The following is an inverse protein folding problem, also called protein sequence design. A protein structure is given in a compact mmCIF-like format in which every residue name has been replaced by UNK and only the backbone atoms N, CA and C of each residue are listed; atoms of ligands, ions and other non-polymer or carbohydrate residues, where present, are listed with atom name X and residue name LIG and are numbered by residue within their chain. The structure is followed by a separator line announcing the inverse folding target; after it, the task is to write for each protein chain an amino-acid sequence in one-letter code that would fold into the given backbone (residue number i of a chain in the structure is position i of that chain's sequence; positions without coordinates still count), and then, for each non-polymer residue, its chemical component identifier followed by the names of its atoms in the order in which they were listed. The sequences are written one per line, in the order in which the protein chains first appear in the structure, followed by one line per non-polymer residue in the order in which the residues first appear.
data_IF_098484355798
#
_entry.id   IF_098484355798
#
_cell.length_a   1.000
_cell.length_b   1.000
_cell.length_c   1.000
_cell.angle_alpha   90.00
_cell.angle_beta   90.00
_cell.angle_gamma   90.00
#
_symmetry.space_group_name_H-M   'P 1'
#
loop_
_entity.id
_entity.type
_entity.pdbx_description
1 polymer ?
#
# COMPACT_ATOMS: atom_id res chain seq x y z
N UNK A 1 3.10 -33.34 3.93
CA UNK A 1 3.38 -33.05 5.82
C UNK A 1 4.34 -32.05 5.75
N UNK A 2 5.82 -32.20 5.30
CA UNK A 2 7.17 -31.74 5.54
C UNK A 2 6.77 -30.07 5.12
N UNK A 3 6.48 -29.81 3.71
CA UNK A 3 6.14 -28.75 3.36
C UNK A 3 5.39 -27.57 3.85
N UNK A 4 4.13 -28.42 4.37
CA UNK A 4 3.20 -27.36 5.35
C UNK A 4 3.87 -26.94 6.53
N UNK A 5 4.86 -27.71 7.56
CA UNK A 5 5.58 -27.28 8.29
C UNK A 5 6.52 -26.60 8.16
N UNK A 6 7.10 -26.30 6.96
CA UNK A 6 7.83 -25.50 6.57
C UNK A 6 7.31 -24.26 6.60
N UNK A 7 6.21 -23.91 5.96
CA UNK A 7 5.54 -22.78 5.35
C UNK A 7 5.08 -22.05 6.78
N UNK A 8 4.53 -23.20 7.83
CA UNK A 8 3.76 -22.35 9.15
C UNK A 8 5.10 -21.80 9.99
N UNK A 9 6.58 -23.04 9.72
CA UNK A 9 7.92 -22.10 10.64
C UNK A 9 8.23 -21.06 10.28
N UNK A 10 7.69 -20.18 8.78
CA UNK A 10 8.06 -19.31 7.89
C UNK A 10 7.23 -18.54 8.78
N UNK A 11 5.94 -18.28 8.43
CA UNK A 11 5.33 -17.33 9.29
C UNK A 11 4.92 -17.26 10.42
N UNK A 12 5.19 -17.82 10.96
CA UNK A 12 5.43 -17.79 12.79
C UNK A 12 6.50 -16.57 12.76
N UNK A 13 7.68 -17.13 12.05
CA UNK A 13 9.01 -16.13 12.40
C UNK A 13 8.89 -15.18 12.17
N UNK A 14 7.88 -14.52 10.43
CA UNK A 14 7.72 -13.87 10.36
C UNK A 14 6.83 -12.77 11.37
N UNK A 15 5.91 -13.63 11.75
CA UNK A 15 4.97 -12.85 12.90
C UNK A 15 5.79 -12.55 14.35
N UNK A 16 6.33 -13.11 14.48
CA UNK A 16 7.69 -12.87 15.55
C UNK A 16 7.94 -11.49 15.51
N UNK A 17 9.26 -11.70 14.08
CA UNK A 17 9.79 -10.41 13.81
C UNK A 17 8.63 -9.31 13.56
N UNK A 18 7.66 -9.32 13.01
CA UNK A 18 6.49 -8.03 12.99
C UNK A 18 6.08 -7.58 14.09
N UNK A 19 5.78 -7.98 15.35
CA UNK A 19 5.42 -8.11 16.77
C UNK A 19 6.72 -7.07 17.14
N UNK A 20 7.94 -7.96 17.37
CA UNK A 20 9.38 -7.48 17.63
C UNK A 20 9.74 -5.68 17.18
N UNK A 21 9.41 -6.26 15.60
CA UNK A 21 9.56 -4.48 14.99
C UNK A 21 8.86 -3.66 15.71
N UNK A 22 7.43 -3.84 15.47
CA UNK A 22 6.26 -3.28 16.15
C UNK A 22 6.66 -2.64 17.41
N UNK A 23 6.76 -3.58 18.70
CA UNK A 23 6.75 -3.05 19.99
C UNK A 23 8.30 -2.15 20.06
N UNK A 24 9.18 -2.37 19.13
CA UNK A 24 10.67 -1.63 19.61
C UNK A 24 10.31 0.04 19.11
N UNK A 25 9.42 0.01 17.36
CA UNK A 25 9.43 0.91 17.14
C UNK A 25 8.24 1.88 18.17
N UNK A 26 7.24 1.21 18.78
CA UNK A 26 6.17 1.76 19.45
C UNK A 26 7.05 2.20 21.05
N UNK A 27 7.90 1.56 21.77
CA UNK A 27 8.85 2.16 22.79
C UNK A 27 9.33 2.86 22.58
N UNK A 28 10.57 2.66 21.01
CA UNK A 28 11.33 4.29 20.96
C UNK A 28 10.78 5.04 20.72
N UNK A 29 9.44 5.88 19.99
CA UNK A 29 8.57 6.75 19.96
C UNK A 29 7.78 7.22 21.13
N UNK A 30 7.05 6.13 21.56
CA UNK A 30 6.75 6.80 23.31
C UNK A 30 8.09 6.98 23.68
N UNK A 31 9.11 6.77 24.10
CA UNK A 31 10.08 7.36 24.72
C UNK A 31 10.21 9.16 24.70
N UNK A 32 10.28 9.14 23.05
CA UNK A 32 10.84 10.77 22.66
C UNK A 32 9.15 11.56 22.98
N UNK A 33 7.84 10.98 23.09
CA UNK A 33 7.03 11.68 23.41
C UNK A 33 6.78 11.83 24.98
N UNK A 34 6.96 10.72 25.72
CA UNK A 34 7.13 10.65 27.42
C UNK A 34 8.35 11.66 27.86
N UNK A 35 9.31 11.58 27.39
CA UNK A 35 10.44 12.51 27.91
C UNK A 35 10.14 14.12 28.07
N UNK A 36 9.17 14.60 26.47
CA UNK A 36 9.37 15.38 26.42
C UNK A 36 7.99 16.39 27.34
N UNK A 37 6.73 15.46 27.31
CA UNK A 37 5.49 15.67 28.10
C UNK A 37 5.92 15.08 29.52
N UNK A 38 6.43 14.74 30.16
CA UNK A 38 6.73 14.40 31.27
C UNK A 38 5.44 14.88 32.01
N UNK A 39 4.65 15.64 32.10
CA UNK A 39 3.55 16.24 32.87
C UNK A 39 2.30 15.96 32.44
N UNK A 40 2.05 15.05 31.30
CA UNK A 40 0.53 15.15 30.63
C UNK A 40 0.32 13.94 30.88
N UNK A 41 -0.51 13.80 30.69
CA UNK A 41 -1.37 12.26 30.49
C UNK A 41 -1.22 11.70 28.92
N UNK A 42 -1.63 12.49 28.03
CA UNK A 42 -1.56 12.15 26.73
C UNK A 42 -0.80 11.07 26.20
N UNK A 43 0.65 10.80 26.64
CA UNK A 43 1.77 10.32 25.87
C UNK A 43 0.97 8.65 26.26
N UNK A 44 0.04 7.81 27.57
CA UNK A 44 -0.40 6.88 27.56
C UNK A 44 -1.32 6.60 26.95
N UNK A 45 -2.48 7.46 26.37
CA UNK A 45 -3.12 6.92 25.53
C UNK A 45 -2.54 6.52 24.24
N UNK A 46 -1.38 7.48 23.63
CA UNK A 46 -0.50 6.83 22.65
C UNK A 46 -0.14 5.81 23.11
N UNK A 47 0.54 5.05 24.27
CA UNK A 47 1.29 3.89 24.29
C UNK A 47 -0.11 2.98 24.48
N UNK A 48 -1.19 3.00 24.36
CA UNK A 48 -2.24 1.93 24.35
C UNK A 48 -2.55 1.59 23.12
N UNK A 49 -2.71 2.39 22.19
CA UNK A 49 -2.93 2.90 21.11
C UNK A 49 -1.70 1.41 20.60
N UNK A 50 -0.65 1.39 21.02
CA UNK A 50 0.29 0.56 20.23
C UNK A 50 -0.34 -1.05 20.57
N UNK A 51 -0.55 -1.08 21.98
CA UNK A 51 -1.07 -2.68 22.25
C UNK A 51 -2.31 -3.08 21.27
N UNK A 52 -3.10 -2.16 20.71
CA UNK A 52 -4.09 -1.98 19.63
C UNK A 52 -3.93 -2.45 18.93
N UNK A 53 -2.85 -1.58 18.68
CA UNK A 53 -2.33 -2.26 16.97
C UNK A 53 -1.04 -3.24 17.03
N UNK A 54 -0.45 -3.67 17.86
CA UNK A 54 0.01 -4.93 17.93
C UNK A 54 -1.42 -6.51 17.69
N UNK A 55 -2.27 -6.01 19.08
CA UNK A 55 -3.30 -6.88 18.61
C UNK A 55 -4.17 -6.74 17.17
N UNK A 56 -4.12 -6.02 16.63
CA UNK A 56 -4.91 -6.01 15.15
C UNK A 56 -4.07 -7.04 14.42
N UNK A 57 -2.58 -6.56 14.44
CA UNK A 57 -1.53 -7.34 13.38
C UNK A 57 -1.93 -8.68 13.58
N UNK A 58 -2.11 -9.23 15.06
CA UNK A 58 -2.00 -10.83 15.43
C UNK A 58 -2.76 -11.56 14.92
N UNK A 59 -4.46 -11.12 15.18
CA UNK A 59 -5.59 -10.81 14.79
C UNK A 59 -5.57 -10.72 13.01
N UNK A 60 -5.07 -9.75 12.15
CA UNK A 60 -4.67 -10.40 10.92
C UNK A 60 -4.11 -11.48 10.45
N UNK A 61 -3.03 -11.52 11.29
CA UNK A 61 -2.15 -13.21 10.69
C UNK A 61 -2.48 -14.35 11.09
N UNK A 62 -3.49 -13.94 12.03
CA UNK A 62 -3.99 -15.44 12.78
C UNK A 62 -5.11 -15.29 11.53
N UNK A 63 -6.19 -14.67 11.06
CA UNK A 63 -6.75 -14.73 10.24
C UNK A 63 -6.47 -15.35 8.90
N UNK A 64 -5.32 -14.80 8.51
CA UNK A 64 -4.70 -15.04 7.25
C UNK A 64 -4.35 -16.34 7.19
N UNK A 65 -3.23 -16.48 8.50
CA UNK A 65 -2.91 -18.12 8.21
C UNK A 65 -4.27 -19.34 8.30
N UNK A 66 -5.38 -19.13 9.10
CA UNK A 66 -6.49 -19.87 8.94
C UNK A 66 -6.81 -19.84 7.45
N UNK A 67 -7.02 -18.97 6.39
CA UNK A 67 -7.42 -18.93 5.50
C UNK A 67 -6.59 -19.70 4.46
N UNK A 68 -5.12 -18.99 4.43
CA UNK A 68 -3.75 -20.37 3.86
C UNK A 68 -4.24 -20.99 4.12
N UNK A 69 -4.28 -21.66 5.37
CA UNK A 69 -4.44 -23.23 5.90
C UNK A 69 -5.16 -24.01 5.37
N UNK A 70 -6.76 -23.46 5.21
CA UNK A 70 -7.45 -24.40 4.24
C UNK A 70 -7.33 -23.73 2.52
N UNK A 71 -7.16 -23.13 2.48
CA UNK A 71 -6.63 -22.98 0.71
C UNK A 71 -5.37 -23.94 0.34
N UNK A 72 -4.66 -24.34 1.15
CA UNK A 72 -3.98 -25.03 1.11
C UNK A 72 -4.11 -26.60 1.36
N UNK A 73 -4.88 -26.69 1.79
CA UNK A 73 -5.22 -28.10 2.57
C UNK A 73 -6.06 -28.85 1.26
N UNK A 74 -6.88 -28.22 0.17
CA UNK A 74 -7.84 -28.22 -0.61
C UNK A 74 -7.00 -28.35 -2.09
N UNK A 75 -5.14 -28.15 -1.79
CA UNK A 75 -4.31 -27.77 -3.00
C UNK A 75 -4.01 -29.68 -2.73
N UNK A 76 -3.70 -30.59 -1.67
CA UNK A 76 -3.23 -31.49 -1.07
C UNK A 76 -4.25 -32.96 -1.69
N UNK A 77 -5.18 -32.57 -1.52
CA UNK A 77 -6.19 -33.68 -1.31
C UNK A 77 -6.76 -34.53 -2.69
N UNK A 78 -6.22 -33.59 -3.93
CA UNK A 78 -6.48 -33.49 -4.86
C UNK A 78 -5.39 -34.03 -6.31
N UNK A 79 -4.94 -35.55 -6.13
CA UNK A 79 -4.03 -35.52 -7.40
C UNK A 79 -4.43 -35.79 -8.82
N UNK A 80 -5.79 -35.63 -8.88
CA UNK A 80 -6.41 -35.26 -10.16
C UNK A 80 -7.68 -34.82 -10.14
N UNK A 81 -7.74 -33.66 -10.74
CA UNK A 81 -9.12 -32.76 -11.12
C UNK A 81 -9.38 -31.80 -11.54
N UNK A 82 -9.13 -31.67 -13.14
CA UNK A 82 -9.42 -30.75 -13.72
C UNK A 82 -11.26 -30.27 -12.75
N UNK A 83 -11.38 -29.52 -11.99
CA UNK A 83 -12.27 -28.93 -11.81
C UNK A 83 -12.23 -27.18 -11.69
N UNK A 84 -12.99 -26.37 -12.27
CA UNK A 84 -13.02 -25.09 -12.14
C UNK A 84 -12.64 -24.51 -10.68
N UNK A 85 -11.26 -23.72 -10.94
CA UNK A 85 -10.86 -23.38 -9.50
C UNK A 85 -11.81 -22.82 -8.11
N UNK A 86 -12.74 -23.61 -7.48
CA UNK A 86 -13.93 -23.26 -6.46
C UNK A 86 -13.65 -21.15 -6.72
N UNK A 87 -14.32 -20.66 -7.44
CA UNK A 87 -14.99 -19.69 -7.23
C UNK A 87 -15.55 -19.36 -5.65
N UNK A 88 -14.33 -19.08 -4.75
CA UNK A 88 -13.89 -18.16 -3.50
C UNK A 88 -15.14 -16.89 -4.14
N UNK A 89 -15.75 -16.49 -4.71
CA UNK A 89 -16.92 -15.72 -5.49
C UNK A 89 -16.29 -14.68 -4.18
N UNK A 90 -15.60 -13.35 -4.95
CA UNK A 90 -15.43 -12.75 -3.83
C UNK A 90 -16.67 -11.26 -4.34
N UNK A 91 -17.49 -11.86 -3.28
CA UNK A 91 -19.05 -11.19 -3.51
C UNK A 91 -18.98 -9.99 -2.89
N UNK A 92 -17.80 -9.97 -1.92
CA UNK A 92 -17.76 -8.41 -1.11
C UNK A 92 -16.01 -7.64 -1.77
N UNK A 93 -16.77 -6.61 -1.99
CA UNK A 93 -15.67 -5.35 -2.61
C UNK A 93 -14.64 -5.00 -1.74
N UNK A 94 -14.35 -5.90 -0.77
CA UNK A 94 -14.00 -5.13 0.45
C UNK A 94 -12.36 -6.51 -0.04
N UNK A 95 -12.66 -7.29 -0.94
CA UNK A 95 -11.09 -8.38 -1.23
C UNK A 95 -11.71 -9.47 -0.15
N UNK A 96 -10.85 -10.40 -0.26
CA UNK A 96 -11.13 -11.74 0.62
C UNK A 96 -9.75 -11.41 1.61
N UNK A 97 -9.12 -11.28 1.84
CA UNK A 97 -8.42 -10.33 3.08
C UNK A 97 -8.30 -8.79 3.41
N UNK A 98 -9.39 -8.38 3.71
CA UNK A 98 -9.82 -6.90 4.24
C UNK A 98 -8.85 -6.71 5.71
N UNK A 99 -8.33 -7.29 6.30
CA UNK A 99 -7.61 -7.59 7.42
C UNK A 99 -6.23 -6.90 7.37
N UNK A 100 -5.27 -7.20 5.94
CA UNK A 100 -4.47 -6.73 5.74
C UNK A 100 -4.31 -4.53 5.99
N UNK A 101 -5.07 -4.48 4.69
CA UNK A 101 -5.16 -3.06 4.12
C UNK A 101 -5.67 -2.28 5.61
N UNK A 102 -6.78 -3.27 6.28
CA UNK A 102 -6.98 -2.57 7.52
C UNK A 102 -6.38 -2.12 8.49
N UNK A 103 -5.62 -2.88 8.87
CA UNK A 103 -4.54 -3.12 9.77
C UNK A 103 -3.19 -2.27 9.28
N UNK A 104 -2.54 -2.56 8.03
CA UNK A 104 -1.79 -1.02 7.92
C UNK A 104 -2.29 -0.05 7.96
N UNK A 105 -3.54 0.44 7.56
CA UNK A 105 -4.27 1.77 7.54
C UNK A 105 -4.14 2.02 9.41
N UNK A 106 -4.68 1.60 10.16
CA UNK A 106 -4.75 1.71 11.67
C UNK A 106 -3.16 1.72 12.30
N UNK A 107 -2.58 0.84 11.93
CA UNK A 107 -0.41 1.36 12.00
C UNK A 107 -0.41 2.81 11.62
N UNK A 108 -0.46 2.62 10.26
CA UNK A 108 -0.17 4.43 9.36
C UNK A 108 -0.80 5.74 10.36
N UNK A 109 -1.98 5.41 11.06
CA UNK A 109 -2.76 6.38 11.71
C UNK A 109 -2.20 6.47 12.98
N UNK A 110 -1.93 5.39 13.75
CA UNK A 110 -0.84 5.77 15.05
C UNK A 110 0.46 6.27 14.94
N UNK A 111 1.22 5.83 13.71
CA UNK A 111 2.49 5.62 13.46
C UNK A 111 2.47 7.86 12.93
N UNK A 112 1.42 7.88 12.01
CA UNK A 112 1.84 9.56 11.42
C UNK A 112 1.48 10.71 12.65
N UNK A 113 0.29 10.00 13.46
CA UNK A 113 0.22 10.92 14.84
C UNK A 113 1.13 11.08 16.04
N UNK A 114 2.10 10.12 16.06
CA UNK A 114 3.02 10.05 16.75
C UNK A 114 4.46 10.90 16.05
N UNK A 115 4.41 10.88 14.48
CA UNK A 115 5.58 11.51 13.91
C UNK A 115 5.34 12.57 14.12
N UNK A 116 3.76 13.29 13.88
CA UNK A 116 3.56 14.55 13.96
C UNK A 116 3.65 15.37 15.03
N UNK A 117 2.89 14.66 16.41
CA UNK A 117 3.33 15.20 17.45
C UNK A 117 4.81 15.46 18.20
N UNK A 118 5.77 15.10 17.53
CA UNK A 118 7.11 14.56 17.75
C UNK A 118 7.93 15.95 16.77
N UNK A 119 7.27 16.37 15.59
CA UNK A 119 7.63 17.22 14.83
C UNK A 119 6.97 18.51 15.37
N UNK A 120 5.69 18.88 15.74
CA UNK A 120 4.85 20.29 16.11
C UNK A 120 5.51 20.20 17.20
N UNK A 121 5.78 19.59 18.25
CA UNK A 121 6.14 19.97 19.75
C UNK A 121 7.91 20.41 19.86
N UNK A 122 8.93 20.58 18.50
CA UNK A 122 9.98 21.45 18.38
C UNK A 122 10.72 20.40 18.99
N UNK A 123 10.22 19.19 19.84
CA UNK A 123 11.15 17.98 20.44
C UNK A 123 12.84 18.04 19.81
N UNK A 124 12.65 18.03 17.98
CA UNK A 124 13.49 17.84 16.73
C UNK A 124 14.85 18.68 17.13
N UNK A 125 14.39 19.95 17.78
CA UNK A 125 15.21 21.44 17.45
C UNK A 125 16.22 20.90 18.98
N UNK A 126 15.57 20.55 20.22
CA UNK A 126 16.05 19.82 21.37
C UNK A 126 17.27 18.79 21.31
N UNK A 127 16.74 17.77 20.24
CA UNK A 127 18.27 16.50 20.17
C UNK A 127 18.97 16.67 19.71
N UNK A 128 20.22 16.79 20.77
CA UNK A 128 21.58 16.45 19.99
C UNK A 128 22.03 15.32 19.35
N UNK A 129 22.41 15.80 18.29
CA UNK A 129 23.22 14.24 17.77
C UNK A 129 24.35 13.72 18.03
N UNK A 130 24.66 14.11 19.45
CA UNK A 130 25.36 13.02 19.74
C UNK A 130 25.02 12.22 21.06
N UNK A 131 24.00 12.57 21.28
CA UNK A 131 23.43 11.39 22.17
C UNK A 131 22.67 10.02 21.12
N UNK A 132 22.74 8.53 21.83
CA UNK A 132 22.33 7.58 21.17
C UNK A 132 20.63 7.82 20.73
N UNK A 133 20.11 8.49 21.25
CA UNK A 133 18.78 9.14 21.45
C UNK A 133 18.42 10.15 20.60
N UNK A 134 19.31 10.38 19.21
CA UNK A 134 19.12 11.35 19.38
C UNK A 134 18.30 11.72 17.37
N UNK A 135 18.49 12.36 16.80
CA UNK A 135 17.48 12.09 15.48
C UNK A 135 17.62 10.78 14.60
N UNK A 136 19.32 10.65 14.69
CA UNK A 136 19.16 9.33 13.43
C UNK A 136 18.57 8.23 14.55
N UNK A 137 18.48 7.57 15.74
CA UNK A 137 17.86 6.76 15.85
C UNK A 137 16.01 7.02 15.72
N UNK A 138 15.62 8.02 15.63
CA UNK A 138 14.57 8.74 15.47
C UNK A 138 14.24 8.06 13.94
N UNK A 139 15.02 8.25 12.98
CA UNK A 139 15.11 8.39 11.76
C UNK A 139 15.15 6.52 11.09
N UNK A 140 15.45 6.22 11.93
CA UNK A 140 15.98 4.62 12.21
C UNK A 140 14.38 4.19 11.94
N UNK A 141 14.20 4.52 13.40
CA UNK A 141 12.81 4.10 13.98
C UNK A 141 11.39 3.95 13.20
N UNK A 142 11.51 5.24 12.66
CA UNK A 142 10.15 5.44 11.57
C UNK A 142 10.88 4.67 10.36
N UNK A 143 12.09 4.37 9.95
CA UNK A 143 12.19 3.10 8.73
C UNK A 143 11.96 2.10 9.16
N UNK A 144 11.52 1.78 10.18
CA UNK A 144 11.34 0.22 10.50
C UNK A 144 10.06 -0.05 10.11
N UNK A 145 9.09 1.37 9.59
CA UNK A 145 7.58 1.01 8.51
C UNK A 145 8.03 0.44 7.54
N UNK A 146 9.06 -0.02 7.04
CA UNK A 146 9.48 -0.70 5.52
C UNK A 146 9.37 -1.76 6.16
N UNK A 147 10.01 -2.39 6.91
CA UNK A 147 9.87 -4.33 7.36
C UNK A 147 8.96 -4.62 7.82
N UNK A 148 7.74 -3.72 8.47
CA UNK A 148 6.63 -3.37 9.13
C UNK A 148 5.55 -4.16 8.43
N UNK A 149 5.73 -3.46 6.87
CA UNK A 149 5.09 -3.39 5.68
C UNK A 149 5.60 -4.83 4.77
N UNK A 150 6.95 -5.08 5.12
CA UNK A 150 7.14 -6.06 4.20
C UNK A 150 6.84 -7.49 4.76
N UNK A 151 6.98 -7.64 6.16
CA UNK A 151 6.59 -8.70 6.66
C UNK A 151 5.07 -8.66 6.94
N UNK A 152 4.19 -7.90 6.91
CA UNK A 152 3.15 -7.85 6.60
C UNK A 152 2.33 -8.39 5.53
N UNK A 153 3.22 -7.92 4.22
CA UNK A 153 2.68 -8.80 3.14
C UNK A 153 3.04 -10.00 2.68
N UNK A 154 4.50 -10.36 2.98
CA UNK A 154 4.88 -11.93 3.21
C UNK A 154 4.13 -12.89 4.06
N UNK A 155 3.45 -12.21 5.49
CA UNK A 155 2.65 -13.48 6.15
C UNK A 155 1.30 -13.58 5.50
N UNK A 156 1.16 -12.65 4.60
CA UNK A 156 -0.33 -12.86 3.85
C UNK A 156 -0.25 -13.84 2.24
N UNK A 157 1.22 -14.35 1.84
CA UNK A 157 1.35 -14.55 0.54
C UNK A 157 2.34 -16.09 0.70
N UNK A 158 1.69 -17.09 0.41
CA UNK A 158 2.43 -18.49 0.74
C UNK A 158 2.45 -19.15 -1.16
N UNK A 159 2.25 -17.88 -2.05
CA UNK A 159 2.58 -18.14 -3.50
C UNK A 159 3.85 -19.32 -3.36
N UNK A 160 3.77 -20.41 -4.59
CA UNK A 160 5.26 -20.69 -4.84
C UNK A 160 6.32 -19.85 -5.55
N UNK A 161 7.39 -19.52 -5.61
CA UNK A 161 8.17 -18.62 -6.42
C UNK A 161 7.85 -19.45 -7.94
N UNK A 162 7.97 -18.38 -8.58
CA UNK A 162 7.84 -18.62 -9.76
C UNK A 162 6.51 -18.11 -10.60
N UNK A 163 6.04 -18.22 -9.75
CA UNK A 163 4.42 -17.71 -10.11
C UNK A 163 4.58 -16.20 -10.33
N UNK A 164 3.42 -15.67 -11.30
CA UNK A 164 3.45 -14.38 -11.57
C UNK A 164 2.86 -13.56 -10.06
N UNK A 165 2.02 -14.14 -9.55
CA UNK A 165 1.76 -13.24 -8.13
C UNK A 165 2.98 -13.28 -7.09
N UNK A 166 3.75 -14.35 -7.23
CA UNK A 166 5.05 -14.02 -6.33
C UNK A 166 5.95 -13.29 -6.60
N UNK A 167 5.93 -12.94 -8.23
CA UNK A 167 6.88 -11.85 -8.60
C UNK A 167 6.52 -10.42 -8.16
N UNK A 168 4.84 -10.56 -8.89
CA UNK A 168 3.75 -9.35 -8.41
C UNK A 168 4.15 -8.89 -6.97
N UNK A 169 4.12 -9.27 -5.88
CA UNK A 169 4.22 -9.64 -4.67
C UNK A 169 5.63 -9.30 -3.97
N UNK A 170 6.56 -9.51 -4.52
CA UNK A 170 7.95 -9.35 -4.20
C UNK A 170 8.31 -7.94 -5.09
N UNK A 171 7.75 -7.88 -6.45
CA UNK A 171 7.38 -6.22 -6.64
C UNK A 171 7.44 -5.35 -5.96
N UNK A 172 6.01 -5.55 -5.44
CA UNK A 172 5.24 -4.89 -4.53
C UNK A 172 5.77 -4.03 -3.26
N UNK A 173 6.34 -5.52 -2.66
CA UNK A 173 7.64 -5.04 -1.72
C UNK A 173 8.63 -4.20 -1.39
N UNK A 174 9.54 -4.56 -2.63
CA UNK A 174 10.66 -3.83 -2.95
C UNK A 174 10.61 -2.70 -3.40
N UNK A 175 9.53 -2.19 -4.20
CA UNK A 175 8.67 -0.75 -4.78
C UNK A 175 8.12 0.07 -3.27
N UNK A 176 6.99 -0.47 -2.73
CA UNK A 176 6.91 0.18 -1.49
C UNK A 176 7.36 0.24 -0.22
N UNK A 177 8.55 -1.22 -0.13
CA UNK A 177 9.56 -0.60 0.62
C UNK A 177 10.61 0.56 0.50
N UNK A 178 11.00 0.89 -0.76
CA UNK A 178 11.74 2.01 -1.41
C UNK A 178 11.11 3.63 -0.80
N UNK A 179 9.67 3.02 -1.14
CA UNK A 179 8.73 4.58 -0.85
C UNK A 179 8.62 4.91 0.10
N UNK A 180 8.79 3.69 1.27
CA UNK A 180 8.35 4.13 2.65
C UNK A 180 9.86 5.10 3.06
N UNK A 181 11.01 4.67 2.51
CA UNK A 181 12.49 4.91 2.77
C UNK A 181 12.52 6.36 2.58
N UNK A 182 12.22 6.66 1.43
CA UNK A 182 11.79 8.46 1.05
C UNK A 182 11.25 9.21 1.80
N UNK A 183 9.77 8.62 2.45
CA UNK A 183 9.39 9.62 3.53
C UNK A 183 10.12 9.87 4.65
N UNK A 184 10.72 8.47 4.93
CA UNK A 184 11.51 9.03 5.92
C UNK A 184 13.31 9.81 5.76
N UNK A 185 13.50 9.58 5.05
CA UNK A 185 14.44 10.68 3.60
C UNK A 185 13.80 12.27 4.08
N UNK A 186 12.76 12.28 3.43
CA UNK A 186 12.13 13.74 3.25
C UNK A 186 11.66 14.28 4.67
N UNK A 187 11.12 13.65 5.58
CA UNK A 187 11.18 13.28 7.38
C UNK A 187 12.86 14.21 7.61
N UNK A 188 13.53 13.50 7.10
CA UNK A 188 14.99 14.67 7.74
C UNK A 188 15.20 15.17 7.48
N UNK A 189 15.01 15.79 6.09
CA UNK A 189 15.33 17.57 6.31
C UNK A 189 14.80 18.22 7.51
N UNK A 190 13.45 18.01 7.75
CA UNK A 190 13.24 18.91 9.36
C UNK A 190 13.85 18.52 10.33
N UNK A 191 14.84 16.90 10.52
CA UNK A 191 15.91 17.01 11.57
C UNK A 191 16.93 17.54 10.85
N UNK A 192 17.58 17.26 9.45
CA UNK A 192 19.15 17.87 9.61
C UNK A 192 19.07 18.86 8.24
N UNK A 193 17.86 19.98 8.09
CA UNK A 193 18.21 20.77 7.17
C UNK A 193 18.08 21.97 7.74
N UNK A 194 17.98 23.25 6.92
CA UNK A 194 17.77 23.98 7.22
C UNK A 194 16.81 24.81 8.60
N UNK A 195 17.84 25.33 9.42
CA UNK A 195 16.89 25.81 10.78
C UNK A 195 16.06 26.59 10.30
N UNK A 196 16.21 27.57 9.42
CA UNK A 196 15.24 28.85 8.49
C UNK A 196 14.21 28.13 7.64
N UNK A 197 13.56 27.16 7.65
CA UNK A 197 12.38 27.06 7.26
C UNK A 197 11.08 27.43 8.12
N UNK A 198 10.69 27.93 6.99
CA UNK A 198 9.28 28.52 7.29
C UNK A 198 8.45 27.51 8.39
N UNK A 199 7.62 27.88 9.40
CA UNK A 199 6.60 26.62 9.37
C UNK A 199 5.80 26.40 8.70
N UNK A 200 4.73 27.28 8.08
CA UNK A 200 3.76 26.25 6.70
C UNK A 200 4.79 25.54 5.96
N UNK A 201 6.04 25.19 5.60
CA UNK A 201 6.60 24.89 4.85
C UNK A 201 7.54 23.44 5.18
N UNK A 202 7.14 23.77 7.20
CA UNK A 202 7.47 22.36 7.40
C UNK A 202 6.48 21.31 7.87
N UNK A 203 5.13 21.71 7.62
CA UNK A 203 3.88 21.48 7.68
C UNK A 203 3.70 20.60 6.19
N UNK A 204 4.01 21.08 5.68
CA UNK A 204 4.40 20.75 3.67
C UNK A 204 4.89 19.24 3.97
N UNK A 205 6.31 19.18 4.39
CA UNK A 205 7.00 18.30 4.19
C UNK A 205 6.28 17.21 5.17
N UNK A 206 5.66 17.48 6.53
CA UNK A 206 5.12 16.68 7.56
C UNK A 206 4.08 15.59 6.52
N UNK A 207 2.98 16.71 6.04
CA UNK A 207 1.45 16.02 5.63
C UNK A 207 1.82 15.28 4.09
N UNK A 208 2.75 16.01 3.45
CA UNK A 208 3.72 14.79 2.34
C UNK A 208 4.06 13.33 2.78
N UNK A 209 4.77 13.62 3.81
CA UNK A 209 5.41 12.31 3.75
C UNK A 209 4.54 11.38 4.82
N UNK A 210 3.22 11.94 5.75
CA UNK A 210 2.25 11.18 5.61
C UNK A 210 1.26 10.55 4.95
N UNK A 211 0.93 11.28 3.83
CA UNK A 211 0.50 10.81 2.98
C UNK A 211 1.13 9.73 1.74
N UNK A 212 2.45 9.70 1.90
CA UNK A 212 3.03 8.44 1.54
C UNK A 212 3.12 7.38 2.21
N UNK A 213 3.25 7.15 3.76
CA UNK A 213 3.03 6.17 4.53
C UNK A 213 1.36 5.78 4.49
N UNK A 214 0.67 6.29 3.80
CA UNK A 214 -0.75 5.88 3.37
C UNK A 214 -0.88 5.19 2.29
N UNK A 215 0.01 5.11 1.56
CA UNK A 215 -0.24 5.62 0.14
C UNK A 215 -0.13 4.03 -0.26
N UNK A 216 0.80 2.59 0.22
CA UNK A 216 0.65 1.50 0.72
C UNK A 216 -0.48 0.57 0.93
N UNK A 217 -1.64 1.78 1.79
CA UNK A 217 -2.86 0.42 1.45
C UNK A 217 -3.69 0.75 0.40
N UNK A 218 -3.31 1.15 -0.65
CA UNK A 218 -3.96 1.14 -1.85
C UNK A 218 -3.48 -0.37 -2.64
N UNK A 219 -2.29 -0.76 -2.51
CA UNK A 219 -1.28 -2.08 -3.20
C UNK A 219 -1.87 -3.05 -1.98
N UNK A 220 -2.05 -2.88 -0.62
CA UNK A 220 -2.26 -4.15 -0.04
C UNK A 220 -3.86 -4.05 -0.25
N UNK A 221 -4.99 -3.52 -0.92
CA UNK A 221 -6.24 -3.51 -1.13
C UNK A 221 -5.93 -4.11 -2.65
N UNK A 222 -4.86 -3.60 -3.56
CA UNK A 222 -5.27 -4.33 -4.53
C UNK A 222 -5.09 -6.04 -4.20
N UNK A 223 -3.93 -6.22 -3.65
CA UNK A 223 -3.01 -7.27 -3.04
C UNK A 223 -3.79 -8.58 -2.27
N UNK A 224 -5.28 -7.76 -1.50
CA UNK A 224 -6.10 -8.92 -1.07
C UNK A 224 -7.27 -9.69 -2.02
N UNK A 225 -6.91 -9.38 -3.23
CA UNK A 225 -7.69 -10.07 -4.19
C UNK A 225 -6.74 -11.11 -4.52
N UNK A 226 -7.76 -12.57 -4.86
CA UNK A 226 -7.05 -13.67 -5.05
C UNK A 226 -6.50 -13.89 -6.72
N UNK A 227 -6.89 -13.25 -7.52
CA UNK A 227 -6.99 -13.13 -9.01
C UNK A 227 -6.70 -11.80 -9.43
N UNK A 228 -5.30 -10.79 -9.74
CA UNK A 228 -5.34 -10.24 -9.79
C UNK A 228 -5.32 -9.59 -11.37
N UNK A 229 -5.07 -10.52 -12.16
CA UNK A 229 -5.36 -10.71 -13.56
C UNK A 229 -6.61 -11.10 -14.25
N UNK A 230 -7.16 -11.61 -13.43
CA UNK A 230 -9.16 -11.54 -13.92
C UNK A 230 -9.80 -10.36 -13.32
N UNK A 231 -9.73 -9.89 -11.94
CA UNK A 231 -10.53 -8.98 -11.71
C UNK A 231 -10.64 -7.88 -12.47
N UNK A 232 -11.96 -7.23 -13.19
CA UNK A 232 -11.67 -6.27 -14.17
C UNK A 232 -11.72 -4.92 -13.16
N UNK A 233 -11.86 -5.10 -11.39
CA UNK A 233 -10.82 -3.93 -11.14
C UNK A 233 -9.83 -3.50 -11.24
N UNK A 234 -8.74 -4.36 -11.40
CA UNK A 234 -7.36 -4.32 -10.93
C UNK A 234 -6.63 -3.57 -11.94
N UNK A 235 -6.94 -3.10 -12.88
CA UNK A 235 -6.59 -2.04 -14.17
C UNK A 235 -6.79 -0.26 -13.58
N UNK A 236 -8.15 -0.35 -13.38
CA UNK A 236 -8.69 1.51 -12.90
C UNK A 236 -8.22 1.41 -11.60
N UNK A 237 -7.78 0.68 -10.51
CA UNK A 237 -6.90 1.04 -9.33
C UNK A 237 -5.77 1.02 -9.94
N UNK A 238 -5.02 0.38 -10.22
CA UNK A 238 -3.74 0.42 -10.65
C UNK A 238 -2.85 2.00 -11.38
N UNK A 239 -4.03 2.15 -12.24
CA UNK A 239 -4.46 3.23 -13.28
C UNK A 239 -4.24 4.62 -11.74
N UNK A 240 -5.57 4.84 -10.87
CA UNK A 240 -5.79 5.37 -9.83
C UNK A 240 -4.42 5.93 -9.01
N UNK A 241 -3.79 4.17 -8.47
CA UNK A 241 -2.72 4.73 -7.87
C UNK A 241 -1.42 5.07 -8.36
N UNK A 242 -1.24 4.75 -9.90
CA UNK A 242 -0.06 5.78 -10.56
C UNK A 242 -0.52 7.20 -10.76
N UNK A 243 -1.48 7.67 -11.16
CA UNK A 243 -1.72 9.00 -10.70
C UNK A 243 -1.82 9.90 -9.52
N UNK A 244 -1.74 9.10 -8.54
CA UNK A 244 -1.93 9.53 -6.89
C UNK A 244 -0.93 9.55 -6.41
N UNK A 245 0.65 8.65 -7.03
CA UNK A 245 1.68 8.34 -6.94
C UNK A 245 2.71 9.67 -7.53
N UNK A 246 1.78 9.79 -8.63
CA UNK A 246 2.86 10.84 -9.44
C UNK A 246 2.28 11.95 -8.86
N UNK A 247 1.42 12.45 -8.96
CA UNK A 247 0.78 13.92 -8.45
C UNK A 247 0.51 13.95 -7.10
N UNK A 248 0.67 12.95 -5.89
CA UNK A 248 0.77 13.25 -4.60
C UNK A 248 2.15 13.13 -3.75
N UNK A 249 3.18 12.34 -4.48
CA UNK A 249 4.20 11.89 -3.99
C UNK A 249 5.83 12.41 -5.10
N UNK A 250 5.33 12.37 -6.16
CA UNK A 250 7.07 12.14 -7.13
C UNK A 250 7.07 13.72 -7.36
N UNK A 251 5.75 14.49 -7.72
CA UNK A 251 5.92 15.54 -8.10
C UNK A 251 6.12 16.67 -6.85
N UNK A 252 5.45 16.60 -5.92
CA UNK A 252 5.52 17.16 -4.79
C UNK A 252 6.95 16.91 -4.33
N UNK A 253 7.29 15.92 -3.99
CA UNK A 253 8.71 15.60 -3.43
C UNK A 253 10.18 16.33 -4.07
N UNK A 254 9.75 16.01 -5.26
CA UNK A 254 10.46 16.49 -6.68
C UNK A 254 10.64 18.38 -6.14
N UNK A 255 9.06 19.28 -6.55
CA UNK A 255 9.17 20.61 -6.40
C UNK A 255 10.22 21.12 -5.13
N UNK A 256 9.78 20.32 -3.63
CA UNK A 256 10.22 20.66 -2.33
C UNK A 256 11.84 20.31 -2.47
N UNK A 257 12.35 19.35 -3.20
CA UNK A 257 13.85 19.37 -2.94
C UNK A 257 14.53 20.09 -3.47
N UNK A 258 13.54 20.59 -5.37
CA UNK A 258 14.20 21.41 -6.20
C UNK A 258 14.71 23.01 -5.33
N UNK A 259 13.40 23.27 -4.65
CA UNK A 259 13.21 24.32 -3.93
C UNK A 259 14.18 24.61 -2.83
N UNK A 260 14.61 23.49 -1.94
CA UNK A 260 15.62 23.62 -1.17
C UNK A 260 16.91 23.52 -1.53
N UNK A 261 16.99 23.05 -2.73
CA UNK A 261 18.20 23.48 -3.72
C UNK A 261 18.76 24.59 -4.23
N UNK A 262 17.63 25.08 -4.53
CA UNK A 262 18.03 26.33 -5.83
C UNK A 262 18.06 27.66 -4.27
N UNK A 263 16.64 27.95 -3.41
CA UNK A 263 16.76 28.73 -2.47
C UNK A 263 17.24 28.80 -1.05
N UNK A 264 17.84 27.45 -0.51
CA UNK A 264 18.61 27.46 0.70
C UNK A 264 19.68 26.78 0.37
N UNK A 265 20.84 26.49 -1.28
CA UNK A 265 21.64 26.27 -1.09
C UNK A 265 22.19 24.79 -1.14
N UNK A 266 20.90 23.94 -0.45
CA UNK A 266 21.50 22.42 -0.02
C UNK A 266 22.13 21.91 -1.43
N UNK A 267 23.09 20.88 -0.46
CA UNK A 267 23.29 19.77 -1.78
C UNK A 267 22.07 18.90 -2.42
N UNK A 268 22.26 19.24 -3.79
CA UNK A 268 21.66 18.32 -4.80
C UNK A 268 21.78 16.68 -3.90
N UNK A 269 20.09 16.29 -3.54
CA UNK A 269 20.16 15.04 -2.86
C UNK A 269 20.24 13.64 -4.21
N UNK A 270 20.45 12.80 -4.26
CA UNK A 270 20.12 11.70 -5.36
C UNK A 270 18.75 11.27 -4.91
N UNK A 271 17.85 11.40 -3.83
CA UNK A 271 16.57 11.74 -3.89
C UNK A 271 15.56 12.58 -4.91
N UNK A 272 16.36 13.50 -5.43
CA UNK A 272 16.29 14.27 -6.26
C UNK A 272 15.93 13.77 -7.75
N UNK A 273 16.72 13.09 -8.46
CA UNK A 273 17.17 11.94 -9.56
C UNK A 273 16.22 11.03 -9.45
N UNK A 274 16.30 10.19 -7.99
CA UNK A 274 15.06 9.42 -8.45
C UNK A 274 13.40 9.73 -8.35
N UNK A 275 12.97 10.40 -7.66
CA UNK A 275 11.75 11.19 -8.36
C UNK A 275 11.48 11.75 -9.71
N UNK A 276 12.98 12.20 -10.31
CA UNK A 276 12.52 12.39 -11.86
C UNK A 276 12.71 11.34 -12.70
N UNK A 277 13.49 9.93 -11.79
CA UNK A 277 12.55 8.96 -13.24
C UNK A 277 11.92 8.29 -12.79
N UNK A 278 11.13 8.34 -11.04
CA UNK A 278 10.18 7.58 -11.16
C UNK A 278 9.00 8.21 -11.67
N UNK A 279 8.98 9.63 -12.21
CA UNK A 279 8.27 10.27 -13.11
C UNK A 279 8.31 9.50 -14.23
N UNK A 280 9.26 9.47 -14.76
CA UNK A 280 9.48 9.28 -16.61
C UNK A 280 9.29 8.13 -16.71
N UNK A 281 9.55 6.78 -15.33
CA UNK A 281 9.14 5.46 -15.72
C UNK A 281 7.70 5.14 -15.21
N UNK A 282 7.17 5.92 -14.29
CA UNK A 282 5.43 6.39 -14.28
C UNK A 282 4.86 6.28 -15.13
N UNK A 283 4.81 7.79 -16.39
CA UNK A 283 4.46 8.07 -17.30
C UNK A 283 4.77 7.04 -18.83
N UNK A 284 5.71 6.27 -18.66
CA UNK A 284 6.45 5.28 -19.46
C UNK A 284 5.50 4.19 -19.08
N UNK A 285 4.77 3.53 -18.12
CA UNK A 285 4.50 2.56 -17.19
C UNK A 285 2.50 3.05 -17.69
N UNK A 286 2.76 3.96 -17.43
CA UNK A 286 1.03 4.59 -17.30
C UNK A 286 0.32 4.61 -19.11
N UNK A 287 1.43 4.48 -19.94
CA UNK A 287 0.40 4.84 -21.28
C UNK A 287 -0.01 3.73 -21.91
N UNK A 288 0.96 2.66 -21.59
CA UNK A 288 0.13 1.11 -22.36
C UNK A 288 -1.72 0.88 -21.62
N UNK A 289 -1.50 1.26 -20.16
CA UNK A 289 -2.27 0.61 -19.42
C UNK A 289 -3.64 1.65 -19.78
N UNK A 290 -3.20 2.99 -19.81
CA UNK A 290 -4.44 4.24 -20.35
C UNK A 290 -4.97 3.52 -22.10
N UNK A 291 -4.09 3.10 -22.77
CA UNK A 291 -4.67 2.81 -24.14
C UNK A 291 -5.37 1.25 -24.13
N UNK A 292 -5.12 0.59 -22.97
CA UNK A 292 -6.00 -0.96 -22.66
C UNK A 292 -7.40 -0.32 -21.71
N UNK A 293 -7.07 0.63 -20.84
CA UNK A 293 -8.13 1.14 -20.87
C UNK A 293 -8.97 1.95 -21.21
N UNK A 294 -8.96 2.41 -22.53
CA UNK A 294 -9.30 3.10 -23.22
C UNK A 294 -10.53 2.14 -24.30
N UNK A 295 -9.27 0.82 -24.49
CA UNK A 295 -9.66 -0.08 -25.02
C UNK A 295 -11.04 -0.56 -24.89
N UNK A 296 -10.95 -1.25 -23.57
CA UNK A 296 -11.94 -2.13 -22.79
C UNK A 296 -13.40 -1.44 -22.45
N UNK A 297 -13.28 0.23 -21.88
CA UNK A 297 -14.06 1.21 -22.25
C UNK A 297 -15.07 1.42 -23.28
N UNK A 298 -13.83 2.11 -24.70
CA UNK A 298 -14.77 1.73 -25.65
C UNK A 298 -15.49 0.57 -26.16
N UNK A 299 -14.61 -0.49 -26.01
CA UNK A 299 -15.51 -1.90 -26.60
C UNK A 299 -16.63 -2.41 -25.74
N UNK A 300 -16.75 -2.10 -24.71
CA UNK A 300 -18.10 -2.45 -23.57
C UNK A 300 -18.82 -1.43 -23.95
N UNK A 301 -18.82 -0.12 -24.35
CA UNK A 301 -19.80 0.71 -25.03
C UNK A 301 -20.24 0.72 -26.08
N UNK A 302 -19.22 -0.21 -27.20
CA UNK A 302 -20.11 -0.19 -28.35
C UNK A 302 -21.02 -1.88 -27.95
N UNK A 303 -20.40 -3.06 -27.40
CA UNK A 303 -21.24 -4.04 -26.82
C UNK A 303 -22.35 -3.93 -26.69
N UNK A 304 -22.35 -2.52 -25.03
CA UNK A 304 -24.05 -2.09 -24.65
C UNK A 304 -24.69 -1.54 -25.75
N UNK A 305 -23.86 -1.03 -26.33
CA UNK A 305 -25.19 0.20 -26.84
C UNK A 305 -25.64 -0.68 -28.56
N UNK A 306 -24.71 -1.73 -29.09
CA UNK A 306 -25.63 -3.01 -29.81
C UNK A 306 -26.68 -3.37 -28.78
N UNK A 307 -26.48 -3.99 -27.92
CA UNK A 307 -27.48 -4.60 -27.08
C UNK A 307 -28.56 -3.95 -26.93
N UNK A 308 -28.30 -2.54 -26.80
CA UNK A 308 -29.73 -1.65 -26.60
C UNK A 308 -29.91 -1.63 -27.73
N UNK A 309 -29.47 -1.25 -28.83
CA UNK A 309 -29.57 -0.54 -30.46
C UNK A 309 -30.95 -1.25 -30.59
N UNK A 310 -31.43 -2.48 -30.59
CA UNK A 310 -32.41 -3.46 -31.40
C UNK A 310 -32.87 -4.34 -29.90
N UNK A 311 -34.35 -4.15 -30.05
CA UNK A 311 -35.08 -5.02 -29.78
C UNK A 311 -35.84 -5.55 -31.03
N UNK A 312 -35.81 -6.23 -31.72
CA UNK A 312 -36.95 -6.69 -32.43
C UNK A 312 -37.83 -6.77 -31.80
N UNK A 313 -38.84 -5.63 -32.00
CA UNK A 313 -40.63 -6.39 -31.74
C UNK A 313 -40.78 -7.33 -32.38
N UNK A 314 -41.34 -8.35 -31.66
CA UNK A 314 -42.18 -9.56 -32.61
C UNK A 314 -43.33 -9.40 -33.46
N UNK A 315 -43.35 -8.08 -34.25
CA UNK A 315 -44.31 -7.40 -34.86
C UNK A 315 -43.53 -7.30 -36.35
N UNK A 316 -42.38 -6.89 -36.32
CA UNK A 316 -41.39 -7.25 -37.67
C UNK A 316 -41.10 -8.44 -38.45
N UNK A 317 -40.83 -9.29 -37.51
CA UNK A 317 -40.86 -10.60 -37.70
C UNK A 317 -42.13 -11.56 -38.37
N UNK A 318 -43.10 -10.70 -37.77
CA UNK A 318 -44.44 -11.80 -38.39
C UNK A 318 -44.90 -10.59 -39.64
N UNK A 319 -44.66 -9.67 -39.86
CA UNK A 319 -44.90 -8.61 -41.09
C UNK A 319 -44.18 -9.39 -42.55
N UNK A 320 -42.90 -10.13 -42.46
CA UNK A 320 -41.78 -10.44 -43.28
C UNK A 320 -42.48 -11.51 -43.47
N UNK A 321 -42.61 -12.77 -42.64
CA UNK A 321 -43.16 -13.38 -43.14
C UNK A 321 -44.78 -13.70 -44.00
N UNK A 322 -45.07 -12.59 -43.80
CA UNK A 322 -46.32 -13.02 -44.23
C UNK A 322 -46.02 -12.19 -46.35
N UNK A 323 -45.07 -11.57 -46.61
CA UNK A 323 -44.68 -10.65 -47.78
C UNK A 323 -44.12 -12.25 -48.94
N UNK A 324 -43.58 -13.57 -47.91
CA UNK A 324 -43.20 -14.46 -48.55
C UNK A 324 -43.94 -15.54 -48.93
N UNK A 325 -45.38 -15.27 -48.39
CA UNK A 325 -46.67 -16.05 -48.64
C UNK A 325 -47.64 -15.88 -50.06
N UNK A 326 -47.96 -14.30 -50.45
CA UNK A 326 -48.40 -13.83 -51.28
C UNK A 326 -47.76 -13.94 -52.40
N UNK A 327 -46.77 -14.30 -52.41
CA UNK A 327 -45.95 -14.66 -54.45
C UNK A 327 -45.86 -15.83 -54.88
N UNK A 328 -46.49 -17.12 -54.53
CA UNK A 328 -46.41 -18.13 -54.41
C UNK A 328 -47.69 -18.74 -54.95
#
# INVERSE_FOLDING_TARGET
CNFVVRRLFVHILDGIWLMAILILQGTVLNYYIINHYKNSVTPYFLFVADFLCVATFVGTLAASYHYLKKVSGEDCEDGFCFKPRIRLTPTSRLGVMPLSYASWLFYVMILVTKVAVIFESGLIESLSAKNHFGPQLLKVTIACASFVFLLLVEGHNWTKRGTPRYSYVTSVCAKTGIEIFDSVAFLSILMEGPKNLSEPFKDVILILSAINFFLPSVKLYQLSFPDFSIHKMSLPITIIYLFLHMSCIDIPFLTVRLYLWLAYRENASMFLMKNILSILLTLRCMYPELVEFKHEYLNNKSIVAAKYAKPRTFEEIALSGRKSAEDV
#
